data_IF_668551372244
#
_entry.id   IF_668551372244
#
_cell.length_a   1.000
_cell.length_b   1.000
_cell.length_c   1.000
_cell.angle_alpha   90.00
_cell.angle_beta   90.00
_cell.angle_gamma   90.00
#
_symmetry.space_group_name_H-M   'P 1'
#
loop_
_entity.id
_entity.type
_entity.pdbx_description
1 polymer ?
#
# COMPACT_ATOMS: atom_id res chain seq x y z
N UNK A 1 13.63 22.51 -11.34
CA UNK A 1 14.69 22.58 -11.88
C UNK A 1 15.77 22.09 -10.96
N UNK A 2 15.57 22.57 -9.49
CA UNK A 2 16.73 21.73 -7.97
C UNK A 2 16.97 20.44 -8.31
N UNK A 3 15.77 19.53 -8.47
CA UNK A 3 15.22 18.37 -8.51
C UNK A 3 15.94 17.32 -9.44
N UNK A 4 15.43 18.11 -10.14
CA UNK A 4 16.02 17.67 -11.81
C UNK A 4 17.89 17.18 -12.19
N UNK A 5 18.45 18.08 -11.72
CA UNK A 5 19.78 18.22 -11.69
C UNK A 5 20.05 17.35 -10.03
N UNK A 6 19.79 17.23 -9.12
CA UNK A 6 20.18 16.10 -8.31
C UNK A 6 19.85 14.72 -8.80
N UNK A 7 18.78 14.07 -9.74
CA UNK A 7 18.62 13.00 -9.43
C UNK A 7 19.95 13.21 -10.74
N UNK A 8 20.16 13.88 -11.55
CA UNK A 8 21.75 13.91 -12.61
C UNK A 8 22.70 13.59 -11.78
N UNK A 9 22.80 14.04 -10.36
CA UNK A 9 23.79 13.91 -9.74
C UNK A 9 23.95 12.52 -8.87
N UNK A 10 22.53 12.15 -8.34
CA UNK A 10 22.28 10.70 -8.17
C UNK A 10 22.32 9.65 -8.82
N UNK A 11 22.26 9.59 -10.58
CA UNK A 11 22.88 8.58 -11.44
C UNK A 11 24.21 8.50 -11.75
N UNK A 12 25.34 9.70 -11.04
CA UNK A 12 26.24 9.89 -11.94
C UNK A 12 27.49 9.76 -10.68
N UNK A 13 26.72 9.27 -9.40
CA UNK A 13 27.43 8.81 -8.33
C UNK A 13 27.05 7.39 -7.82
N UNK A 14 28.45 6.19 -8.27
CA UNK A 14 27.56 4.86 -8.23
C UNK A 14 27.25 4.34 -6.58
N UNK A 15 27.89 5.01 -5.59
CA UNK A 15 27.39 4.99 -4.49
C UNK A 15 26.22 5.67 -3.65
N UNK A 16 25.90 6.49 -4.56
CA UNK A 16 24.26 7.20 -4.52
C UNK A 16 23.22 6.39 -4.94
N UNK A 17 23.48 5.58 -6.43
CA UNK A 17 22.71 5.04 -6.77
C UNK A 17 22.18 3.82 -6.08
N UNK A 18 22.85 3.14 -5.40
CA UNK A 18 22.41 2.35 -4.71
C UNK A 18 21.67 2.73 -3.28
N UNK A 19 22.23 3.46 -2.43
CA UNK A 19 21.59 4.11 -1.79
C UNK A 19 19.66 5.04 -1.66
N UNK A 20 19.67 5.19 -3.15
CA UNK A 20 18.43 5.34 -3.88
C UNK A 20 17.30 4.21 -4.63
N UNK A 21 18.10 2.88 -4.39
CA UNK A 21 17.35 1.79 -4.62
C UNK A 21 16.46 1.19 -3.92
N UNK A 22 17.07 1.23 -2.29
CA UNK A 22 16.71 0.72 -1.20
C UNK A 22 15.42 1.76 -0.42
N UNK A 23 15.70 3.04 -0.89
CA UNK A 23 14.11 3.71 -0.86
C UNK A 23 12.90 3.79 -1.82
N UNK A 24 13.48 3.14 -3.18
CA UNK A 24 12.13 3.31 -4.16
C UNK A 24 12.10 1.54 -3.72
N UNK A 25 12.19 0.94 -3.74
CA UNK A 25 11.99 -0.67 -3.45
C UNK A 25 11.00 -0.64 -2.50
N UNK A 26 11.43 -0.17 -0.58
CA UNK A 26 10.61 0.15 0.10
C UNK A 26 9.57 1.14 -0.17
N UNK A 27 9.44 2.12 -0.81
CA UNK A 27 8.40 3.22 -1.52
C UNK A 27 7.24 2.28 -2.50
N UNK A 28 7.60 1.17 -3.49
CA UNK A 28 7.10 -0.07 -3.89
C UNK A 28 6.51 -0.78 -2.91
N UNK A 29 7.00 -1.51 -2.05
CA UNK A 29 6.08 -2.16 -1.10
C UNK A 29 5.10 -1.61 -0.48
N UNK A 30 5.37 -0.16 0.30
CA UNK A 30 4.45 0.89 0.58
C UNK A 30 3.29 1.05 -0.04
N UNK A 31 3.55 1.67 -1.35
CA UNK A 31 2.55 1.57 -2.42
C UNK A 31 1.50 0.46 -2.62
N UNK A 32 2.06 -0.79 -2.89
CA UNK A 32 1.67 -1.89 -3.00
C UNK A 32 0.33 -2.01 -1.64
N UNK A 33 1.24 -1.83 -0.61
CA UNK A 33 0.14 -2.04 0.97
C UNK A 33 -1.31 -1.17 0.71
N UNK A 34 -1.03 -0.07 0.43
CA UNK A 34 -1.92 1.23 0.40
C UNK A 34 -3.03 0.84 -0.66
N UNK A 35 -2.74 -0.20 -2.09
CA UNK A 35 -3.63 -0.84 -2.72
C UNK A 35 -4.41 -2.09 -2.27
N UNK A 36 -3.39 -2.70 -1.48
CA UNK A 36 -4.36 -3.86 -0.85
C UNK A 36 -5.33 -3.62 0.05
N UNK A 37 -5.42 -2.32 0.67
CA UNK A 37 -5.80 -2.00 1.93
C UNK A 37 -7.59 -2.02 1.44
N UNK A 38 -7.74 -1.63 -0.26
CA UNK A 38 -8.62 -1.42 -0.50
C UNK A 38 -9.38 -2.54 -0.56
N UNK A 39 -8.89 -3.58 -1.37
CA UNK A 39 -9.28 -5.17 -1.01
C UNK A 39 -9.77 -5.78 0.19
N UNK A 40 -8.90 -5.54 0.81
CA UNK A 40 -9.26 -5.59 2.87
C UNK A 40 -10.39 -5.39 3.05
N UNK A 41 -10.39 -3.97 3.21
CA UNK A 41 -11.65 -3.23 3.53
C UNK A 41 -12.89 -3.89 3.05
N UNK A 42 -13.41 -4.12 1.35
CA UNK A 42 -14.23 -4.60 1.55
C UNK A 42 -14.81 -6.11 1.92
N UNK A 43 -13.26 -6.80 2.05
CA UNK A 43 -14.13 -8.22 2.43
C UNK A 43 -13.97 -7.65 3.71
N UNK A 44 -14.00 -7.18 4.37
CA UNK A 44 -13.98 -7.19 6.03
C UNK A 44 -15.51 -6.49 5.97
N UNK A 45 -15.77 -5.42 5.53
CA UNK A 45 -17.28 -4.81 5.03
C UNK A 45 -18.00 -6.43 4.69
N UNK A 46 -17.75 -6.57 3.81
CA UNK A 46 -19.00 -8.23 3.38
C UNK A 46 -19.08 -8.74 4.76
N UNK A 47 -17.70 -9.12 4.83
CA UNK A 47 -17.97 -10.34 6.17
C UNK A 47 -18.69 -9.71 7.19
N UNK A 48 -18.43 -8.48 7.38
CA UNK A 48 -19.10 -8.17 8.96
C UNK A 48 -20.60 -7.61 8.69
N UNK A 49 -21.06 -7.33 7.54
CA UNK A 49 -22.23 -7.70 7.10
C UNK A 49 -23.09 -8.85 6.97
N UNK A 50 -22.16 -10.22 6.58
CA UNK A 50 -22.65 -11.15 6.68
C UNK A 50 -23.20 -11.62 8.65
N UNK A 51 -21.89 -11.21 9.02
CA UNK A 51 -22.15 -12.05 10.48
C UNK A 51 -23.82 -11.02 11.48
N UNK A 52 -23.64 -9.88 10.82
CA UNK A 52 -24.90 -9.27 11.30
C UNK A 52 -26.21 -9.26 10.73
N UNK A 53 -26.38 -9.82 9.78
CA UNK A 53 -27.30 -10.47 9.78
C UNK A 53 -27.58 -12.11 9.93
N UNK A 54 -26.76 -12.81 9.79
CA UNK A 54 -26.79 -14.34 11.00
C UNK A 54 -27.69 -13.97 12.17
N UNK A 55 -26.61 -13.02 12.88
CA UNK A 55 -27.67 -12.78 13.92
C UNK A 55 -28.44 -11.95 14.15
N UNK A 56 -29.01 -11.26 13.26
CA UNK A 56 -30.19 -10.89 13.13
C UNK A 56 -31.56 -12.27 12.77
N UNK A 57 -30.86 -13.20 11.78
CA UNK A 57 -31.55 -14.08 11.69
C UNK A 57 -31.84 -14.74 12.78
N UNK A 58 -31.01 -15.53 13.25
CA UNK A 58 -31.05 -15.88 14.84
C UNK A 58 -31.60 -14.84 16.03
N UNK A 59 -32.17 -13.83 15.61
CA UNK A 59 -32.70 -13.04 16.96
C UNK A 59 -34.25 -13.32 16.37
N UNK A 60 -35.03 -13.48 15.27
CA UNK A 60 -35.91 -13.54 14.72
C UNK A 60 -36.49 -14.78 14.27
N UNK A 61 -35.89 -16.02 15.22
CA UNK A 61 -36.15 -17.42 15.21
C UNK A 61 -36.05 -18.06 16.45
#
# INVERSE_FOLDING_TARGET
MKLINLFKSFRNNEDGAVTVDWVVLTAAVVGLGIIAMTAINTGVTDLSANIAGSITDAQNN
#
